data_IF_248094672260
#
_entry.id   IF_248094672260
#
_cell.length_a   1.000
_cell.length_b   1.000
_cell.length_c   1.000
_cell.angle_alpha   90.00
_cell.angle_beta   90.00
_cell.angle_gamma   90.00
#
_symmetry.space_group_name_H-M   'P 1'
#
loop_
_entity.id
_entity.type
_entity.pdbx_description
1 polymer ?
#
# COMPACT_ATOMS: atom_id res chain seq x y z
N UNK A 1 27.67 29.42 -21.04
CA UNK A 1 26.95 27.68 -20.85
C UNK A 1 26.70 27.97 -19.56
N UNK A 2 26.95 28.29 -18.20
CA UNK A 2 26.63 28.79 -17.12
C UNK A 2 26.02 30.05 -16.76
N UNK A 3 26.34 31.07 -17.84
CA UNK A 3 25.60 32.45 -17.44
C UNK A 3 24.31 32.27 -18.15
N UNK A 4 23.89 31.64 -19.17
CA UNK A 4 22.32 31.54 -19.62
C UNK A 4 21.33 30.51 -18.94
N UNK A 5 21.73 29.62 -18.19
CA UNK A 5 22.06 29.04 -16.74
C UNK A 5 20.89 29.29 -15.75
N UNK A 6 21.86 31.07 -15.34
CA UNK A 6 21.72 32.13 -14.21
C UNK A 6 20.31 32.89 -15.03
N UNK A 7 20.43 33.00 -15.89
CA UNK A 7 19.50 34.15 -16.88
C UNK A 7 18.10 33.43 -16.73
N UNK A 8 17.67 32.32 -16.84
CA UNK A 8 16.99 31.07 -16.90
C UNK A 8 15.55 31.36 -15.46
N UNK A 9 16.83 31.20 -14.68
CA UNK A 9 16.41 31.28 -13.22
C UNK A 9 15.83 32.63 -12.53
N UNK A 10 16.47 33.16 -13.64
CA UNK A 10 15.46 35.26 -13.00
C UNK A 10 14.52 35.79 -13.42
N UNK A 11 14.61 34.79 -14.63
CA UNK A 11 12.78 36.47 -15.15
C UNK A 11 11.95 35.59 -15.13
N UNK A 12 10.73 35.95 -14.62
CA UNK A 12 9.57 35.68 -14.69
C UNK A 12 8.81 35.42 -16.49
N UNK A 13 8.57 34.17 -16.80
CA UNK A 13 7.31 34.64 -17.72
C UNK A 13 6.61 33.57 -17.50
N UNK A 14 5.46 33.36 -18.64
CA UNK A 14 4.07 32.90 -18.89
C UNK A 14 4.97 31.41 -19.33
N UNK A 15 4.34 30.31 -18.89
CA UNK A 15 5.04 28.78 -19.80
C UNK A 15 4.36 28.58 -20.77
N UNK A 16 4.82 28.56 -21.98
CA UNK A 16 4.65 28.05 -23.62
C UNK A 16 5.44 26.68 -23.73
N UNK A 17 4.44 26.02 -24.16
CA UNK A 17 4.82 24.36 -24.62
C UNK A 17 6.73 24.52 -25.12
N UNK A 18 7.16 24.85 -25.74
CA UNK A 18 8.84 24.95 -25.65
C UNK A 18 9.28 24.45 -24.67
N UNK A 19 9.36 25.36 -23.42
CA UNK A 19 10.30 25.17 -22.33
C UNK A 19 10.41 23.36 -22.11
N UNK A 20 9.41 22.88 -22.36
CA UNK A 20 8.87 20.87 -21.44
C UNK A 20 9.98 20.77 -22.64
N UNK A 21 9.92 20.84 -24.07
CA UNK A 21 10.70 20.36 -24.79
C UNK A 21 12.22 20.23 -24.53
N UNK A 22 12.33 21.15 -23.92
CA UNK A 22 13.95 21.44 -23.92
C UNK A 22 14.42 21.26 -22.17
N UNK A 23 13.61 21.15 -21.50
CA UNK A 23 13.65 20.21 -19.96
C UNK A 23 13.63 19.06 -20.28
N UNK A 24 13.17 18.57 -21.23
CA UNK A 24 13.23 16.81 -22.01
C UNK A 24 14.67 16.41 -22.47
N UNK A 25 15.09 17.25 -23.51
CA UNK A 25 16.46 17.38 -23.68
C UNK A 25 17.58 17.09 -22.48
N UNK A 26 17.18 18.19 -21.91
CA UNK A 26 18.41 18.08 -20.51
C UNK A 26 18.12 17.18 -19.63
N UNK A 27 16.91 16.76 -19.17
CA UNK A 27 16.80 15.30 -18.44
C UNK A 27 17.36 13.97 -19.31
N UNK A 28 17.48 14.34 -20.82
CA UNK A 28 18.46 12.87 -20.83
C UNK A 28 19.32 13.00 -20.73
N UNK A 29 20.53 14.60 -20.46
CA UNK A 29 21.79 14.58 -20.48
C UNK A 29 22.21 14.91 -18.78
N UNK A 30 21.68 15.09 -18.00
CA UNK A 30 22.22 15.34 -16.77
C UNK A 30 20.55 14.92 -15.47
N UNK A 31 20.27 13.62 -15.34
CA UNK A 31 19.32 12.97 -14.09
C UNK A 31 19.20 13.33 -12.95
N UNK A 32 20.68 14.10 -12.35
CA UNK A 32 20.30 14.20 -11.24
C UNK A 32 20.22 15.71 -10.65
N UNK A 33 20.26 16.43 -11.48
CA UNK A 33 20.41 18.07 -11.86
C UNK A 33 18.72 18.29 -11.67
N UNK A 34 18.13 17.39 -12.87
CA UNK A 34 17.12 17.45 -13.36
C UNK A 34 15.72 17.01 -12.23
N UNK A 35 16.41 15.95 -11.27
CA UNK A 35 15.43 15.90 -10.43
C UNK A 35 15.25 16.43 -8.96
N UNK A 36 16.69 17.34 -8.74
CA UNK A 36 16.14 18.12 -7.74
C UNK A 36 15.38 19.50 -8.22
N UNK A 37 15.18 19.62 -9.45
CA UNK A 37 14.36 20.61 -10.03
C UNK A 37 13.04 20.55 -10.09
N UNK A 38 13.14 18.83 -10.38
CA UNK A 38 11.26 18.61 -10.09
C UNK A 38 10.69 18.66 -8.90
N UNK A 39 11.63 18.45 -7.64
CA UNK A 39 11.14 18.74 -6.23
C UNK A 39 10.87 19.94 -6.03
N UNK A 40 11.83 21.10 -6.18
CA UNK A 40 11.50 22.60 -6.10
C UNK A 40 10.09 23.18 -7.13
N UNK A 41 10.18 22.60 -7.91
CA UNK A 41 8.81 22.74 -9.12
C UNK A 41 7.78 22.56 -8.09
N UNK A 42 7.64 21.38 -7.44
CA UNK A 42 6.63 20.54 -6.86
C UNK A 42 6.35 21.32 -6.00
N UNK A 43 7.57 21.76 -4.58
CA UNK A 43 7.07 22.61 -3.99
C UNK A 43 7.23 24.27 -4.04
N UNK A 44 7.05 24.82 -5.24
CA UNK A 44 6.97 26.16 -5.28
C UNK A 44 5.87 26.59 -6.12
N UNK A 45 4.71 25.35 -6.18
CA UNK A 45 3.42 25.55 -7.12
C UNK A 45 3.32 26.41 -8.82
N UNK A 46 3.96 26.23 -8.90
CA UNK A 46 4.04 27.59 -10.59
C UNK A 46 4.02 26.42 -11.27
N UNK A 47 4.20 25.39 -11.61
CA UNK A 47 3.74 24.13 -13.00
C UNK A 47 3.45 23.16 -12.54
N UNK A 48 2.30 22.53 -11.86
CA UNK A 48 1.80 21.07 -11.67
C UNK A 48 1.67 20.33 -12.83
N UNK A 49 0.95 20.70 -14.21
CA UNK A 49 0.91 20.35 -15.08
C UNK A 49 1.73 19.24 -16.01
N UNK A 50 3.26 20.08 -16.10
CA UNK A 50 3.74 20.32 -17.04
C UNK A 50 4.91 19.35 -16.09
N UNK A 51 4.89 19.44 -15.08
CA UNK A 51 5.42 18.59 -13.94
C UNK A 51 5.34 17.07 -13.83
N UNK A 52 3.55 16.72 -14.02
CA UNK A 52 3.18 15.36 -13.94
C UNK A 52 3.52 14.82 -15.49
N UNK A 53 3.56 15.55 -16.69
CA UNK A 53 3.72 15.49 -17.58
C UNK A 53 5.29 14.86 -18.32
N UNK A 54 5.94 15.63 -17.45
CA UNK A 54 7.59 15.18 -17.45
C UNK A 54 7.72 14.06 -16.60
N UNK A 55 7.22 13.92 -15.28
CA UNK A 55 7.36 12.55 -13.99
C UNK A 55 7.30 11.56 -14.75
N UNK A 56 5.65 11.76 -15.57
CA UNK A 56 4.77 10.22 -16.11
C UNK A 56 5.41 10.07 -17.53
N UNK A 57 6.82 10.76 -18.03
CA UNK A 57 7.31 9.94 -19.25
C UNK A 57 8.60 9.19 -18.82
N UNK A 58 9.27 8.11 -19.81
CA UNK A 58 9.68 7.40 -19.40
C UNK A 58 11.15 7.80 -19.21
N UNK A 59 11.70 9.47 -19.13
CA UNK A 59 12.88 9.99 -19.22
C UNK A 59 13.39 10.32 -17.45
N UNK A 60 12.49 10.00 -16.59
CA UNK A 60 12.87 9.70 -15.15
C UNK A 60 13.04 8.24 -15.10
N UNK A 61 14.19 7.77 -14.14
CA UNK A 61 14.21 6.49 -13.74
C UNK A 61 13.03 6.09 -12.96
N UNK A 62 12.94 4.69 -13.05
CA UNK A 62 11.59 3.98 -12.12
C UNK A 62 11.41 4.71 -10.79
N UNK A 63 13.09 4.51 -10.15
CA UNK A 63 13.28 4.28 -8.55
C UNK A 63 12.92 5.76 -8.25
N UNK A 64 13.14 7.02 -9.33
CA UNK A 64 12.93 8.34 -8.58
C UNK A 64 11.57 8.83 -8.98
N UNK A 65 10.55 8.51 -10.04
CA UNK A 65 9.34 8.17 -10.28
C UNK A 65 8.48 7.74 -8.66
N UNK A 66 9.15 6.57 -8.48
CA UNK A 66 8.14 5.68 -7.13
C UNK A 66 8.64 6.58 -5.80
N UNK A 67 10.16 7.07 -5.29
CA UNK A 67 10.06 7.81 -4.39
C UNK A 67 9.43 9.24 -4.20
N UNK A 68 9.43 9.86 -5.21
CA UNK A 68 8.78 11.26 -5.80
C UNK A 68 7.47 11.14 -5.10
N UNK A 69 6.51 9.91 -6.01
CA UNK A 69 5.24 10.02 -5.69
C UNK A 69 5.10 9.64 -3.80
N UNK A 70 5.60 8.91 -3.72
CA UNK A 70 5.52 8.21 -2.07
C UNK A 70 5.67 9.61 -1.28
N UNK A 71 6.71 10.52 -1.67
CA UNK A 71 6.64 11.60 -0.71
C UNK A 71 5.33 12.59 -0.62
N UNK A 72 4.99 12.65 -2.40
CA UNK A 72 3.96 13.74 -2.30
C UNK A 72 2.43 12.91 -2.31
N UNK A 73 2.40 12.08 -1.94
CA UNK A 73 1.05 11.20 -1.43
C UNK A 73 1.18 10.36 0.18
N UNK A 74 2.37 11.11 0.46
CA UNK A 74 2.71 10.88 2.20
C UNK A 74 2.31 12.41 2.80
N UNK A 75 2.61 13.42 2.32
CA UNK A 75 1.90 14.50 2.43
C UNK A 75 1.00 15.01 1.73
N UNK A 76 0.19 14.18 1.44
CA UNK A 76 -1.19 14.37 1.05
C UNK A 76 -2.38 15.69 1.03
N UNK A 77 -2.19 16.11 2.60
CA UNK A 77 -3.00 17.38 2.68
C UNK A 77 -2.49 18.41 2.48
N UNK A 78 -1.08 18.45 2.06
CA UNK A 78 -0.47 20.03 1.62
C UNK A 78 0.44 19.79 0.65
N UNK A 79 0.40 18.55 -0.18
CA UNK A 79 0.47 18.54 -1.76
C UNK A 79 -0.25 19.21 -2.49
N UNK A 80 -0.65 19.88 -3.15
CA UNK A 80 -0.58 20.22 -4.87
C UNK A 80 -0.79 19.48 -5.85
N UNK A 81 0.40 18.70 -5.66
CA UNK A 81 0.70 17.65 -7.01
C UNK A 81 -1.13 16.49 -6.59
N UNK A 82 -1.24 16.20 -5.36
CA UNK A 82 -2.16 15.30 -4.66
C UNK A 82 -3.27 16.08 -5.12
N UNK A 83 -3.64 17.19 -4.54
CA UNK A 83 -4.46 17.87 -5.42
C UNK A 83 -5.21 18.16 -6.50
N UNK A 84 -3.75 18.62 -7.27
CA UNK A 84 -4.41 18.68 -8.74
C UNK A 84 -4.46 17.47 -9.23
N UNK A 85 -4.09 16.24 -8.98
CA UNK A 85 -4.31 14.92 -9.81
C UNK A 85 -5.65 13.98 -9.04
N UNK A 86 -5.64 14.74 -8.36
CA UNK A 86 -7.33 14.09 -7.46
C UNK A 86 -8.36 14.91 -8.59
N UNK A 87 -8.14 15.87 -8.93
CA UNK A 87 -9.56 16.85 -9.52
C UNK A 87 -10.10 16.24 -10.63
N UNK A 88 -11.24 16.02 -10.90
CA UNK A 88 -11.86 15.15 -11.92
C UNK A 88 -11.98 15.63 -13.16
N UNK A 89 -10.76 17.08 -13.89
CA UNK A 89 -11.01 17.96 -14.89
C UNK A 89 -9.42 17.52 -15.11
N UNK A 90 -8.71 16.59 -14.44
CA UNK A 90 -7.55 16.37 -14.64
C UNK A 90 -7.34 14.50 -15.06
N UNK A 91 -8.21 14.00 -15.26
CA UNK A 91 -8.43 12.57 -15.28
C UNK A 91 -7.15 12.35 -16.57
N UNK A 92 -7.20 12.96 -17.25
CA UNK A 92 -6.09 12.54 -18.04
C UNK A 92 -4.67 12.14 -17.54
N UNK A 93 -3.84 13.55 -16.72
CA UNK A 93 -2.93 13.52 -15.87
C UNK A 93 -2.71 12.12 -15.01
N UNK A 94 -3.90 11.69 -13.85
CA UNK A 94 -3.81 10.64 -13.40
C UNK A 94 -3.90 9.16 -13.81
N UNK A 95 -4.32 9.44 -15.11
CA UNK A 95 -4.53 7.82 -15.67
C UNK A 95 -2.83 7.82 -16.50
N UNK A 96 -2.33 9.00 -17.08
CA UNK A 96 -0.36 8.98 -16.87
C UNK A 96 0.29 8.75 -15.95
N UNK A 97 -0.07 8.89 -14.72
CA UNK A 97 0.52 8.24 -13.72
C UNK A 97 0.43 6.78 -13.63
N UNK A 98 -1.41 6.36 -13.62
CA UNK A 98 -1.94 5.19 -12.96
C UNK A 98 -1.29 4.12 -14.36
N UNK A 99 -0.44 4.61 -15.47
CA UNK A 99 -0.18 3.76 -16.40
C UNK A 99 1.16 3.73 -16.11
N UNK A 100 1.78 4.28 -15.56
CA UNK A 100 3.22 4.59 -15.28
C UNK A 100 3.28 3.53 -14.49
N UNK A 101 2.66 3.95 -13.53
CA UNK A 101 2.53 2.66 -12.56
C UNK A 101 2.56 0.86 -12.79
N UNK A 102 1.67 1.23 -13.60
CA UNK A 102 1.24 -0.16 -14.16
C UNK A 102 2.19 -1.14 -14.95
N UNK A 103 3.27 0.28 -15.64
CA UNK A 103 4.24 -0.53 -16.82
C UNK A 103 5.50 -0.52 -15.31
N UNK A 104 5.41 -0.20 -14.44
CA UNK A 104 6.87 -0.63 -13.38
C UNK A 104 6.08 -1.85 -12.67
N UNK A 105 4.99 -1.81 -12.47
CA UNK A 105 4.49 -3.26 -11.96
C UNK A 105 4.64 -4.48 -12.79
N UNK A 106 4.75 -4.24 -14.04
CA UNK A 106 4.97 -5.01 -15.15
C UNK A 106 6.46 -5.16 -15.20
N UNK A 107 7.15 -4.58 -14.73
CA UNK A 107 8.83 -4.42 -15.23
C UNK A 107 9.62 -5.15 -13.76
N UNK A 108 8.92 -4.71 -12.59
CA UNK A 108 8.96 -5.73 -11.23
C UNK A 108 8.99 -7.06 -11.07
N UNK A 109 7.79 -7.40 -11.99
CA UNK A 109 7.48 -9.09 -12.18
C UNK A 109 8.75 -9.95 -13.02
N UNK A 110 9.31 -8.73 -14.07
CA UNK A 110 10.00 -9.89 -15.19
C UNK A 110 11.74 -9.26 -14.07
N UNK A 111 12.05 -8.11 -13.71
CA UNK A 111 13.14 -7.78 -13.74
C UNK A 111 13.26 -7.88 -11.71
N UNK A 112 14.44 -8.72 -11.07
CA UNK A 112 14.45 -8.89 -9.93
C UNK A 112 14.67 -7.77 -8.81
N UNK A 113 14.09 -6.47 -9.27
CA UNK A 113 14.58 -5.49 -8.92
C UNK A 113 13.41 -5.23 -6.98
N UNK A 114 13.58 -5.93 -6.34
CA UNK A 114 13.19 -6.32 -5.11
C UNK A 114 12.83 -4.81 -4.27
N UNK A 115 13.97 -4.24 -4.45
CA UNK A 115 13.66 -3.15 -3.73
C UNK A 115 12.96 -1.73 -4.45
N UNK A 116 12.50 -1.85 -5.43
CA UNK A 116 11.64 -1.23 -6.74
C UNK A 116 10.58 -1.63 -5.83
N UNK A 117 10.02 -2.82 -6.28
CA UNK A 117 8.86 -3.86 -5.85
C UNK A 117 8.36 -3.58 -4.57
N UNK A 118 9.25 -3.33 -3.40
CA UNK A 118 8.66 -2.65 -2.31
C UNK A 118 8.51 -1.73 -1.97
N UNK A 119 9.00 -0.55 -2.56
CA UNK A 119 8.56 0.53 -3.11
C UNK A 119 7.31 1.14 -3.62
N UNK A 120 7.17 0.23 -4.80
CA UNK A 120 5.64 0.41 -5.33
C UNK A 120 4.62 0.04 -4.51
N UNK A 121 5.08 -1.56 -3.76
CA UNK A 121 3.84 -1.86 -2.26
C UNK A 121 3.56 -0.55 -1.45
N UNK A 122 4.08 -0.18 -1.41
CA UNK A 122 3.80 1.25 -0.18
C UNK A 122 3.43 2.22 -0.78
N UNK A 123 3.79 2.61 -2.21
CA UNK A 123 2.89 3.69 -3.29
C UNK A 123 1.55 3.03 -3.75
N UNK A 124 1.65 2.35 -3.74
CA UNK A 124 0.07 1.74 -3.98
C UNK A 124 -1.08 1.67 -2.52
N UNK A 125 -0.59 1.68 -1.61
CA UNK A 125 -0.96 1.99 -0.46
C UNK A 125 -1.29 2.94 0.01
N UNK A 126 -0.47 3.97 -0.60
CA UNK A 126 -0.62 5.19 -0.11
C UNK A 126 -1.70 5.62 -1.41
N UNK A 127 -1.54 5.02 -2.65
CA UNK A 127 -3.06 5.95 -3.63
C UNK A 127 -4.10 5.11 -3.29
N UNK A 128 -4.38 3.89 -2.78
CA UNK A 128 -5.71 3.16 -2.75
C UNK A 128 -5.94 4.16 -1.34
N UNK A 129 -5.29 4.40 -0.08
CA UNK A 129 -6.12 5.24 0.94
C UNK A 129 -6.66 6.71 0.15
N UNK A 130 -6.63 7.25 -0.50
CA UNK A 130 -6.73 8.39 -1.37
C UNK A 130 -7.92 8.00 -1.90
N UNK A 131 -9.62 8.18 -1.30
CA UNK A 131 -10.53 8.23 -1.25
C UNK A 131 -11.01 9.11 -2.64
N UNK A 132 -10.28 10.52 -3.34
CA UNK A 132 -10.80 11.48 -4.06
C UNK A 132 -9.94 10.86 -5.35
N UNK A 133 -9.32 9.77 -5.53
CA UNK A 133 -8.70 8.76 -6.51
C UNK A 133 -9.70 8.07 -6.91
N UNK A 134 -10.23 8.03 -8.54
CA UNK A 134 -10.85 6.81 -9.46
C UNK A 134 -9.50 5.87 -10.06
N UNK A 135 -8.99 4.82 -9.38
CA UNK A 135 -8.78 3.94 -10.22
C UNK A 135 -9.92 3.11 -11.10
N UNK A 136 -9.35 2.88 -12.44
CA UNK A 136 -10.20 2.24 -12.84
C UNK A 136 -10.39 0.63 -12.63
N UNK A 137 -11.37 -0.30 -13.17
CA UNK A 137 -11.78 -1.66 -12.82
C UNK A 137 -9.93 -2.24 -13.42
N UNK A 138 -9.50 -1.97 -14.37
CA UNK A 138 -8.34 -2.92 -14.78
C UNK A 138 -7.15 -2.64 -13.94
N UNK A 139 -6.89 -1.20 -14.17
CA UNK A 139 -5.82 -0.61 -13.20
C UNK A 139 -6.05 -1.15 -11.43
N UNK A 140 -6.82 -1.34 -11.02
CA UNK A 140 -7.38 -1.88 -10.02
C UNK A 140 -7.53 -4.01 -9.73
N UNK A 141 -7.85 -4.31 -10.72
CA UNK A 141 -7.47 -5.74 -11.00
C UNK A 141 -5.82 -6.50 -10.67
N UNK A 142 -5.14 -5.43 -11.94
CA UNK A 142 -3.54 -5.31 -11.81
C UNK A 142 -2.92 -4.89 -10.93
N UNK A 143 -3.32 -4.05 -10.16
CA UNK A 143 -2.73 -3.53 -8.52
C UNK A 143 -2.94 -4.83 -7.65
N UNK A 144 -4.28 -5.56 -7.34
CA UNK A 144 -4.17 -6.11 -6.76
C UNK A 144 -3.84 -7.64 -6.98
N UNK A 145 -3.65 -7.90 -8.52
CA UNK A 145 -2.97 -9.01 -8.71
C UNK A 145 -1.40 -9.01 -7.85
N UNK A 146 -0.40 -7.56 -8.23
CA UNK A 146 0.42 -6.73 -7.94
C UNK A 146 0.77 -7.52 -6.35
N UNK A 147 -0.06 -6.70 -5.84
CA UNK A 147 -0.10 -7.11 -4.44
C UNK A 147 -0.05 -8.29 -3.95
N UNK A 148 -0.80 -8.94 -4.38
CA UNK A 148 -1.14 -10.60 -4.05
C UNK A 148 -0.10 -11.75 -5.15
N UNK A 149 1.17 -11.14 -5.13
CA UNK A 149 2.28 -11.47 -5.86
C UNK A 149 2.88 -12.06 -4.62
N UNK A 150 3.44 -13.76 -4.46
CA UNK A 150 4.18 -14.46 -3.72
C UNK A 150 5.57 -14.38 -3.82
N UNK A 151 5.77 -13.62 -4.94
CA UNK A 151 7.60 -13.31 -5.30
C UNK A 151 8.31 -12.71 -3.89
N UNK A 152 7.80 -11.70 -3.10
CA UNK A 152 8.66 -10.72 -1.99
C UNK A 152 8.12 -11.64 -0.75
N UNK A 153 9.31 -11.65 0.18
CA UNK A 153 9.73 -12.19 0.86
C UNK A 153 10.00 -11.67 2.06
N UNK A 154 9.80 -9.62 2.11
CA UNK A 154 9.81 -9.21 3.23
C UNK A 154 8.69 -8.94 3.92
N UNK A 155 9.13 -9.35 5.66
CA UNK A 155 8.05 -9.47 6.26
C UNK A 155 6.95 -7.91 6.47
N UNK A 156 7.49 -6.49 6.26
CA UNK A 156 7.30 -5.06 5.84
C UNK A 156 5.87 -5.44 4.88
N UNK A 157 6.67 -5.26 3.47
CA UNK A 157 5.63 -5.25 2.34
C UNK A 157 4.60 -6.15 2.41
N UNK A 158 4.84 -7.18 2.81
CA UNK A 158 3.69 -8.60 3.03
C UNK A 158 2.76 -8.00 4.21
N UNK A 159 2.90 -7.43 5.19
CA UNK A 159 1.87 -6.88 5.84
C UNK A 159 1.48 -5.46 5.52
N UNK A 160 2.29 -4.75 4.71
CA UNK A 160 1.69 -3.68 3.97
C UNK A 160 0.74 -3.91 2.67
N UNK A 161 1.02 -5.33 1.93
CA UNK A 161 0.25 -5.97 1.10
C UNK A 161 -0.89 -6.16 1.81
N UNK A 162 -0.87 -6.98 2.70
CA UNK A 162 -2.22 -7.41 3.73
C UNK A 162 -3.03 -6.53 4.03
N UNK A 163 -2.33 -5.41 4.48
CA UNK A 163 -3.13 -4.68 5.11
C UNK A 163 -3.80 -3.49 4.03
N UNK A 164 -3.40 -3.46 2.97
CA UNK A 164 -3.84 -2.64 1.61
C UNK A 164 -4.99 -3.30 1.05
N UNK A 165 -4.87 -4.40 1.05
CA UNK A 165 -6.06 -5.12 0.23
C UNK A 165 -7.46 -5.56 1.19
N UNK A 166 -7.02 -5.30 2.60
CA UNK A 166 -8.14 -5.33 3.83
C UNK A 166 -8.76 -3.63 3.88
N UNK A 167 -7.95 -2.30 3.71
CA UNK A 167 -8.11 -1.38 4.07
C UNK A 167 -8.70 -0.49 3.22
N UNK A 168 -8.88 -0.87 1.85
CA UNK A 168 -8.90 0.10 0.78
C UNK A 168 -9.99 -0.37 -0.51
N UNK A 169 -11.41 -0.28 0.34
CA UNK A 169 -12.17 -0.42 -0.47
C UNK A 169 -12.22 0.38 -2.00
N UNK A 170 -11.76 1.64 -2.25
CA UNK A 170 -11.46 2.03 -3.64
C UNK A 170 -10.51 1.27 -4.42
N UNK A 171 -9.69 0.31 -4.32
CA UNK A 171 -9.45 -0.36 -4.90
C UNK A 171 -10.42 -1.81 -5.53
N UNK A 172 -11.27 -2.07 -4.68
CA UNK A 172 -12.53 -2.93 -4.95
C UNK A 172 -13.75 -2.82 -5.18
N UNK A 173 -14.02 -1.23 -5.66
CA UNK A 173 -15.60 -0.48 -5.57
C UNK A 173 -16.33 -1.14 -6.32
N UNK A 174 -16.14 -2.57 -7.31
CA UNK A 174 -17.20 -3.29 -7.28
C UNK A 174 -16.44 -4.79 -7.33
N UNK A 175 -17.20 -5.26 -5.71
CA UNK A 175 -17.08 -6.57 -5.15
C UNK A 175 -17.56 -7.81 -6.40
N UNK A 176 -18.96 -7.50 -7.12
CA UNK A 176 -20.07 -8.19 -8.11
C UNK A 176 -18.86 -8.67 -9.01
N UNK A 177 -17.98 -7.52 -9.44
CA UNK A 177 -17.40 -7.75 -11.08
C UNK A 177 -15.60 -8.68 -10.56
N UNK A 178 -15.49 -8.35 -9.11
CA UNK A 178 -14.58 -8.84 -8.52
C UNK A 178 -14.38 -10.29 -8.05
N UNK A 179 -15.67 -10.92 -7.91
CA UNK A 179 -15.69 -12.32 -7.66
C UNK A 179 -15.44 -13.21 -8.94
N UNK A 180 -14.81 -12.78 -10.16
CA UNK A 180 -14.11 -12.87 -11.35
C UNK A 180 -13.22 -14.10 -10.47
N UNK A 181 -13.53 -15.34 -11.30
CA UNK A 181 -12.14 -16.33 -11.05
C UNK A 181 -10.98 -16.16 -10.50
N UNK A 182 -10.39 -15.85 -11.54
CA UNK A 182 -9.00 -15.39 -12.03
C UNK A 182 -8.58 -14.29 -10.15
N UNK A 183 -9.20 -13.41 -10.20
CA UNK A 183 -8.93 -12.55 -8.75
C UNK A 183 -9.21 -13.27 -7.36
N UNK A 184 -10.42 -13.82 -7.10
CA UNK A 184 -9.98 -14.49 -6.45
C UNK A 184 -9.58 -15.88 -5.86
N UNK A 185 -8.99 -16.35 -6.85
CA UNK A 185 -8.23 -17.26 -7.07
C UNK A 185 -6.33 -16.75 -6.83
N UNK A 186 -6.08 -15.44 -6.94
CA UNK A 186 -4.77 -15.16 -6.77
C UNK A 186 -4.80 -14.82 -5.14
N UNK A 187 -5.99 -13.94 -4.92
CA UNK A 187 -6.21 -13.36 -3.07
C UNK A 187 -6.38 -14.71 -2.33
N UNK A 188 -6.81 -16.29 -2.85
CA UNK A 188 -6.97 -17.01 -1.84
C UNK A 188 -5.37 -17.72 -1.90
N UNK A 189 -4.41 -17.75 -2.67
CA UNK A 189 -3.33 -18.01 -3.71
C UNK A 189 -2.46 -17.41 -2.66
N UNK A 190 -2.89 -15.85 -2.18
CA UNK A 190 -1.93 -15.36 -1.33
C UNK A 190 -2.11 -15.31 0.06
N UNK A 191 -3.35 -15.77 0.71
CA UNK A 191 -3.85 -15.47 1.55
C UNK A 191 -3.35 -17.18 2.48
N UNK A 192 -2.98 -18.80 1.46
CA UNK A 192 -2.63 -19.26 1.91
C UNK A 192 -1.05 -19.32 2.00
N UNK A 193 0.01 -18.92 0.66
CA UNK A 193 1.20 -18.76 0.80
C UNK A 193 1.51 -17.38 2.21
N UNK A 194 0.81 -16.42 2.28
CA UNK A 194 1.32 -15.97 4.26
C UNK A 194 1.07 -17.22 4.83
N UNK A 195 -0.32 -17.88 4.36
CA UNK A 195 -0.52 -18.92 5.42
C UNK A 195 0.96 -20.40 5.90
N UNK A 196 1.45 -20.46 4.86
CA UNK A 196 2.85 -21.08 5.34
C UNK A 196 4.11 -20.83 5.19
N UNK A 197 3.89 -18.80 5.20
CA UNK A 197 5.09 -18.57 5.61
C UNK A 197 5.12 -17.97 7.45
N UNK A 198 3.87 -18.28 7.57
CA UNK A 198 3.64 -18.03 9.28
C UNK A 198 4.15 -19.13 9.97
N UNK A 199 4.27 -20.36 9.39
CA UNK A 199 4.83 -21.40 9.98
C UNK A 199 6.43 -21.78 10.55
N UNK A 200 6.91 -20.55 9.65
CA UNK A 200 8.54 -20.29 9.64
C UNK A 200 8.42 -19.10 11.31
N UNK A 201 9.15 -19.15 12.12
CA UNK A 201 9.43 -18.45 13.24
C UNK A 201 9.82 -16.99 12.82
N UNK A 202 10.67 -16.67 11.44
CA UNK A 202 10.64 -15.65 11.05
C UNK A 202 10.04 -14.44 10.78
N UNK A 203 9.01 -15.25 10.52
CA UNK A 203 7.68 -14.06 10.44
C UNK A 203 6.91 -14.47 11.38
N UNK A 204 7.03 -14.51 13.14
CA UNK A 204 6.60 -14.19 13.66
C UNK A 204 5.96 -12.81 13.75
N UNK A 205 6.34 -11.65 13.04
CA UNK A 205 5.69 -10.45 13.70
C UNK A 205 4.54 -10.40 12.44
N UNK A 206 4.19 -10.82 11.42
CA UNK A 206 3.27 -11.12 10.44
C UNK A 206 2.50 -12.28 10.73
N UNK A 207 2.99 -13.44 11.63
CA UNK A 207 1.64 -14.16 12.30
C UNK A 207 1.01 -13.36 12.97
N UNK A 208 1.33 -12.69 13.90
CA UNK A 208 0.72 -11.89 14.60
C UNK A 208 -0.13 -11.16 14.78
N UNK A 209 0.14 -10.07 13.29
CA UNK A 209 -0.69 -9.45 13.00
C UNK A 209 -1.98 -10.22 12.15
N UNK A 210 -1.74 -11.38 11.48
CA UNK A 210 -2.95 -12.25 11.07
C UNK A 210 -3.28 -12.60 11.86
N UNK A 211 -3.29 -13.07 12.89
CA UNK A 211 -3.88 -13.78 14.18
C UNK A 211 -5.24 -12.46 14.84
N UNK A 212 -4.01 -11.39 14.99
CA UNK A 212 -5.05 -9.99 15.51
C UNK A 212 -6.00 -9.58 14.18
N UNK A 213 -5.85 -9.65 13.03
CA UNK A 213 -6.78 -9.85 11.48
C UNK A 213 -7.72 -10.42 12.02
N UNK A 214 -7.62 -11.66 12.29
CA UNK A 214 -8.67 -13.06 12.06
C UNK A 214 -9.57 -12.77 13.34
N UNK A 215 -8.48 -12.24 14.63
CA UNK A 215 -9.59 -12.33 16.14
C UNK A 215 -10.28 -11.54 15.53
N UNK A 216 -10.32 -10.28 15.26
CA UNK A 216 -11.32 -8.87 14.72
C UNK A 216 -12.02 -9.24 13.68
N UNK A 217 -11.92 -9.90 12.74
CA UNK A 217 -12.80 -10.12 12.10
C UNK A 217 -13.99 -11.42 12.49
N UNK A 218 -13.00 -12.06 12.87
CA UNK A 218 -14.72 -13.19 13.98
C UNK A 218 -15.33 -12.43 14.59
N UNK A 219 -14.72 -11.52 15.89
CA UNK A 219 -15.41 -10.34 16.71
C UNK A 219 -16.21 -10.06 16.21
N UNK A 220 -16.28 -9.60 15.02
CA UNK A 220 -17.14 -8.54 14.23
C UNK A 220 -16.31 -7.08 14.92
N UNK A 221 -14.95 -6.73 15.58
CA UNK A 221 -14.55 -5.54 16.00
C UNK A 221 -14.19 -4.76 15.32
N UNK A 222 -15.15 -4.15 14.37
CA UNK A 222 -13.98 -2.59 12.83
C UNK A 222 -13.49 -1.62 13.25
N UNK A 223 -13.29 -1.31 15.10
CA UNK A 223 -12.60 -0.56 15.18
C UNK A 223 -11.68 -0.43 15.19
N UNK A 224 -11.16 -1.74 16.58
CA UNK A 224 -9.74 -2.09 16.90
C UNK A 224 -9.04 -2.59 15.02
N UNK A 225 -10.16 -3.70 14.61
CA UNK A 225 -9.44 -3.60 13.21
C UNK A 225 -8.76 -2.50 12.39
N UNK A 226 -9.65 -1.09 12.36
CA UNK A 226 -9.44 -0.32 11.67
C UNK A 226 -7.79 0.58 12.26
N UNK A 227 -7.65 0.99 13.63
CA UNK A 227 -6.70 0.67 14.28
C UNK A 227 -5.69 -0.15 14.08
N UNK A 228 -5.49 -1.39 13.74
CA UNK A 228 -4.74 -2.34 13.41
C UNK A 228 -4.07 -2.05 12.54
N UNK A 229 -4.73 -1.70 10.95
CA UNK A 229 -4.71 -1.78 9.39
C UNK A 229 -3.90 0.16 9.53
N UNK A 230 -4.51 0.52 10.28
CA UNK A 230 -3.59 2.35 10.63
C UNK A 230 -2.63 2.36 10.92
N UNK A 231 -2.03 1.39 12.22
CA UNK A 231 -0.72 1.37 12.26
C UNK A 231 0.11 0.59 11.20
N UNK A 232 -0.22 -0.15 10.53
CA UNK A 232 0.73 -1.02 9.31
C UNK A 232 0.82 -0.30 8.27
N UNK A 233 -0.17 1.01 7.98
CA UNK A 233 0.03 1.79 6.91
C UNK A 233 0.61 2.79 7.14
N UNK A 234 0.30 3.28 8.54
CA UNK A 234 1.12 4.46 8.68
C UNK A 234 0.15 5.78 8.42
N UNK A 235 -1.18 5.59 8.10
CA UNK A 235 -2.18 6.47 7.80
C UNK A 235 -3.80 5.91 8.62
N UNK A 236 -4.68 7.07 9.28
CA UNK A 236 -5.62 6.40 9.47
C UNK A 236 -6.77 5.76 8.42
N UNK A 237 -7.19 4.72 8.70
CA UNK A 237 -7.84 4.01 7.92
C UNK A 237 -9.20 3.87 8.43
N UNK A 238 -10.60 4.05 7.57
CA UNK A 238 -11.47 4.01 8.13
C UNK A 238 -12.26 2.60 8.25
N UNK A 239 -13.65 2.34 8.94
CA UNK A 239 -14.00 1.37 9.31
C UNK A 239 -14.57 0.67 7.95
N UNK A 240 -13.61 -0.22 7.11
CA UNK A 240 -14.01 -0.14 5.51
C UNK A 240 -14.44 -1.39 5.39
N UNK A 241 -14.16 -2.45 5.98
CA UNK A 241 -14.12 -4.25 5.95
C UNK A 241 -15.56 -4.38 5.80
N UNK A 242 -16.66 -3.61 6.55
CA UNK A 242 -17.94 -3.86 6.62
C UNK A 242 -18.30 -4.16 5.01
N UNK A 243 -17.79 -2.73 3.94
CA UNK A 243 -18.07 -2.81 2.71
C UNK A 243 -17.21 -3.73 1.88
N UNK A 244 -16.17 -4.70 2.24
CA UNK A 244 -15.52 -5.60 1.69
C UNK A 244 -15.83 -7.17 1.93
N UNK A 245 -17.11 -7.35 2.16
CA UNK A 245 -17.57 -9.12 2.26
C UNK A 245 -16.43 -10.22 2.00
N UNK A 246 -16.61 -9.72 0.82
CA UNK A 246 -15.90 -11.28 -0.23
C UNK A 246 -14.22 -11.25 -0.08
N UNK A 247 -13.43 -9.95 0.45
CA UNK A 247 -12.30 -10.09 1.16
C UNK A 247 -12.39 -11.34 2.17
N UNK A 248 -13.07 -10.27 3.30
CA UNK A 248 -13.50 -10.94 4.42
C UNK A 248 -13.07 -12.38 4.64
N UNK A 249 -14.60 -12.80 3.55
CA UNK A 249 -15.07 -14.36 3.35
C UNK A 249 -13.21 -15.35 2.58
N UNK A 250 -12.84 -14.80 2.10
CA UNK A 250 -11.46 -15.10 1.52
C UNK A 250 -10.15 -15.22 2.53
N UNK A 251 -9.96 -14.22 3.80
CA UNK A 251 -9.32 -14.48 4.16
C UNK A 251 -9.33 -15.43 5.46
N UNK A 252 -10.43 -15.05 6.07
CA UNK A 252 -11.22 -16.21 7.19
C UNK A 252 -11.38 -17.82 6.84
N UNK A 253 -11.25 -17.65 5.55
CA UNK A 253 -11.69 -19.30 4.18
C UNK A 253 -9.88 -20.03 4.13
N UNK A 254 -9.09 -18.66 3.93
CA UNK A 254 -7.57 -19.28 3.30
C UNK A 254 -6.45 -18.82 3.74
N UNK A 255 -6.29 -17.96 4.82
CA UNK A 255 -5.38 -16.98 5.52
C UNK A 255 -4.77 -18.12 6.55
N UNK A 256 -5.28 -17.91 7.92
CA UNK A 256 -5.75 -18.75 8.82
C UNK A 256 -6.70 -19.31 9.31
N UNK A 257 -6.82 -20.62 9.98
CA UNK A 257 -8.14 -21.23 10.61
C UNK A 257 -7.86 -21.19 12.39
N UNK A 258 -9.06 -21.20 13.04
CA UNK A 258 -9.02 -21.24 14.27
C UNK A 258 -7.92 -22.24 14.65
N UNK A 259 -7.84 -23.15 14.77
CA UNK A 259 -6.42 -24.42 15.24
C UNK A 259 -5.21 -23.44 15.34
N UNK A 260 -4.56 -22.93 14.22
CA UNK A 260 -4.16 -21.98 14.06
C UNK A 260 -3.67 -20.80 15.07
N UNK A 261 -4.55 -20.27 14.98
CA UNK A 261 -5.04 -19.21 15.98
C UNK A 261 -4.84 -19.72 17.43
N UNK A 262 -5.54 -20.78 17.98
CA UNK A 262 -5.42 -21.22 19.06
C UNK A 262 -3.70 -21.69 19.68
N UNK A 263 -3.36 -22.03 18.53
CA UNK A 263 -2.09 -22.92 18.57
C UNK A 263 -0.58 -22.03 19.10
N UNK A 264 -0.83 -20.61 17.86
CA UNK A 264 0.34 -19.96 18.15
C UNK A 264 -0.20 -18.85 19.25
N UNK A 265 -1.57 -18.50 19.50
CA UNK A 265 -1.68 -17.61 20.57
C UNK A 265 -1.92 -18.03 22.01
N UNK A 266 -1.46 -19.39 21.87
CA UNK A 266 -0.88 -20.78 23.52
C UNK A 266 0.62 -20.01 23.79
N UNK A 267 1.25 -19.61 22.58
CA UNK A 267 2.60 -19.11 22.27
C UNK A 267 2.98 -18.18 22.50
N UNK A 268 2.10 -17.26 22.37
CA UNK A 268 2.09 -15.59 22.73
C UNK A 268 3.05 -15.26 23.39
N UNK A 269 4.26 -14.57 24.15
CA UNK A 269 4.77 -14.34 25.16
C UNK A 269 4.21 -13.39 25.94
N UNK A 270 3.75 -13.27 27.12
CA UNK A 270 2.86 -12.55 28.10
C UNK A 270 3.88 -11.07 27.73
N UNK A 271 2.89 -9.91 27.69
CA UNK A 271 3.71 -8.87 27.87
C UNK A 271 3.88 -8.29 29.10
N UNK A 272 4.91 -8.26 29.16
CA UNK A 272 5.71 -8.18 31.13
C UNK A 272 5.49 -6.72 31.33
N UNK A 273 4.89 -6.41 32.27
CA UNK A 273 4.92 -5.20 33.17
C UNK A 273 3.53 -4.12 32.36
N UNK A 274 2.28 -4.90 31.71
CA UNK A 274 1.47 -4.36 31.42
C UNK A 274 0.68 -3.46 31.76
N UNK A 275 -0.18 -2.03 31.40
CA UNK A 275 -0.30 -1.01 32.55
C UNK A 275 -1.58 -0.41 31.47
N UNK A 276 -2.46 0.08 32.33
CA UNK A 276 -3.53 0.53 31.23
C UNK A 276 -3.32 1.46 30.09
N UNK A 277 -2.19 2.28 30.18
CA UNK A 277 -1.98 3.73 29.60
C UNK A 277 -1.40 2.76 27.95
N UNK A 278 -1.30 1.64 28.00
CA UNK A 278 -0.22 0.97 26.96
C UNK A 278 -1.46 1.11 25.60
N UNK A 279 -1.40 1.63 24.73
CA UNK A 279 -2.35 1.91 23.42
C UNK A 279 -1.81 1.20 22.32
N UNK A 280 -2.78 0.42 22.00
CA UNK A 280 -2.60 -0.79 20.70
C UNK A 280 -3.16 -2.58 21.32
N UNK A 281 -3.19 -3.15 20.68
CA UNK A 281 -3.57 -4.49 20.53
C UNK A 281 -2.56 -5.39 21.32
N UNK A 282 -3.17 -5.80 22.57
CA UNK A 282 -1.66 -6.44 23.31
C UNK A 282 -2.17 -7.76 22.94
N UNK A 283 -1.13 -9.09 23.14
CA UNK A 283 -1.41 -10.42 23.30
C UNK A 283 -2.96 -10.93 24.33
N UNK A 284 -3.28 -10.42 25.51
CA UNK A 284 -4.00 -11.01 26.16
C UNK A 284 -5.14 -10.42 25.82
N UNK A 285 -5.47 -9.13 24.51
CA UNK A 285 -6.53 -9.57 24.06
C UNK A 285 -6.98 -10.54 23.00
N UNK A 286 -5.79 -11.31 22.20
CA UNK A 286 -6.14 -12.29 21.74
C UNK A 286 -6.85 -13.74 22.50
N UNK A 287 -5.64 -13.79 23.78
CA UNK A 287 -6.44 -14.99 24.55
C UNK A 287 -7.75 -14.82 25.23
N UNK A 288 -7.94 -13.45 25.42
CA UNK A 288 -9.61 -13.05 26.01
C UNK A 288 -10.25 -13.69 24.76
N UNK A 289 -10.51 -13.38 23.40
CA UNK A 289 -10.98 -13.81 22.36
C UNK A 289 -11.43 -15.30 22.50
N UNK A 290 -10.01 -15.60 22.54
CA UNK A 290 -10.55 -17.22 22.51
C UNK A 290 -10.75 -18.21 23.01
N UNK A 291 -10.57 -17.65 25.09
CA UNK A 291 -11.00 -18.39 26.02
C UNK A 291 -12.78 -18.06 25.63
N UNK A 292 -13.52 -16.92 24.87
CA UNK A 292 -14.27 -16.54 24.81
C UNK A 292 -15.18 -17.78 23.97
N UNK A 293 -14.27 -18.26 22.66
CA UNK A 293 -14.76 -18.97 21.58
C UNK A 293 -14.65 -20.65 21.95
N UNK A 294 -13.88 -20.59 23.63
CA UNK A 294 -13.67 -22.45 23.88
C UNK A 294 -12.13 -22.84 22.95
N UNK A 295 -11.78 -21.92 22.07
CA UNK A 295 -10.74 -22.71 20.63
C UNK A 295 -10.09 -23.73 22.11
N UNK A 296 -9.55 -23.12 22.89
CA UNK A 296 -8.14 -23.83 23.78
C UNK A 296 -8.87 -25.52 23.80
N UNK A 297 -9.93 -25.62 24.63
CA UNK A 297 -10.71 -26.47 24.58
C UNK A 297 -11.00 -27.44 23.65
N UNK A 298 -11.76 -27.01 22.72
CA UNK A 298 -12.30 -27.44 21.05
C UNK A 298 -11.19 -28.63 20.65
N UNK A 299 -9.62 -27.60 20.70
CA UNK A 299 -8.55 -27.91 20.10
C UNK A 299 -7.24 -28.98 21.16
N UNK A 300 -7.56 -29.15 22.02
CA UNK A 300 -6.67 -29.64 23.03
C UNK A 300 -5.80 -28.97 22.97
N UNK A 301 -5.07 -27.47 23.15
CA UNK A 301 -4.62 -26.88 23.39
C UNK A 301 -3.78 -26.30 24.59
N UNK A 302 -2.56 -26.66 24.83
CA UNK A 302 -2.23 -26.24 26.51
C UNK A 302 -1.66 -25.01 26.06
N UNK A 303 -2.06 -23.87 26.72
CA UNK A 303 -1.68 -23.26 26.91
C UNK A 303 -0.45 -23.10 28.14
N UNK A 304 0.66 -22.65 27.34
CA UNK A 304 2.04 -22.24 27.89
C UNK A 304 2.12 -21.52 28.79
N UNK A 305 1.59 -20.78 30.24
CA UNK A 305 1.48 -19.94 31.01
C UNK A 305 3.20 -19.57 31.38
#
# INVERSE_FOLDING_TARGET
MEEKLKQLLTEKPAVEDKDISTLFKIFQIEPSTSQRSICLQLESAKDVKGTVQLICSNATGDHFFVDLLIAQFSNRNNSEFVSFVSKTANKPSMRAVCQRISSIMEKCRKDEDRKLESRVVLLVSLIASCSSLRISNDESRQWVSFLANKINTDDVSLKIALATILASPNLMLDQVSFRDEKIGKSLSSFFSYLHSLIQKPEYAPLSNVMILIYVHLVTDNAEDLSILLSNILGHKVPKTLSKQPFVKELYIANAINQQDVAQKAANINITKRLNATMSGYLPVHCICAMLHWRSFSKYSTSINV
#
